data_IF_862564114775
#
_entry.id   IF_862564114775
#
_cell.length_a   1.000
_cell.length_b   1.000
_cell.length_c   1.000
_cell.angle_alpha   90.00
_cell.angle_beta   90.00
_cell.angle_gamma   90.00
#
_symmetry.space_group_name_H-M   'P 1'
#
loop_
_entity.id
_entity.type
_entity.pdbx_description
1 polymer ?
#
# COMPACT_ATOMS: atom_id res chain seq x y z
N UNK A 1 -11.96 -3.14 -15.52
CA UNK A 1 -10.53 -3.23 -15.48
C UNK A 1 -9.91 -4.24 -15.02
N UNK A 2 -9.06 -4.95 -15.48
CA UNK A 2 -8.14 -6.17 -15.29
C UNK A 2 -7.23 -6.02 -13.57
N UNK A 3 -7.73 -7.14 -12.44
CA UNK A 3 -6.44 -6.56 -11.65
C UNK A 3 -5.19 -7.75 -11.52
N UNK A 4 -4.37 -7.09 -11.87
CA UNK A 4 -2.85 -7.54 -11.80
C UNK A 4 -2.52 -8.27 -10.50
N UNK A 5 -2.30 -9.36 -10.11
CA UNK A 5 -1.77 -10.06 -9.02
C UNK A 5 -0.49 -10.69 -9.36
N UNK A 6 0.38 -11.02 -8.16
CA UNK A 6 1.60 -11.96 -8.08
C UNK A 6 1.14 -12.87 -7.14
N UNK A 7 1.87 -14.31 -7.04
CA UNK A 7 1.56 -15.22 -5.99
C UNK A 7 3.08 -15.61 -5.91
N UNK A 8 3.26 -15.64 -4.32
CA UNK A 8 4.75 -15.98 -3.88
C UNK A 8 4.18 -17.37 -3.07
N UNK A 9 4.86 -18.55 -3.90
CA UNK A 9 5.01 -19.95 -3.26
C UNK A 9 3.37 -19.86 -3.18
N UNK A 10 2.91 -20.92 -2.11
CA UNK A 10 1.44 -21.36 -1.65
C UNK A 10 0.90 -20.72 -0.92
N UNK A 11 1.25 -19.32 -1.09
CA UNK A 11 0.67 -18.03 -0.40
C UNK A 11 -1.11 -17.45 -1.30
N UNK A 12 -1.59 -16.59 -0.68
CA UNK A 12 -2.80 -16.07 -1.38
C UNK A 12 -2.11 -15.00 -2.67
N UNK A 13 -2.73 -14.50 -3.69
CA UNK A 13 -1.96 -14.27 -4.52
C UNK A 13 -2.85 -12.17 -3.71
N UNK A 14 -1.42 -11.64 -3.87
CA UNK A 14 -1.37 -10.29 -4.36
C UNK A 14 -1.39 -9.29 -5.04
N UNK A 15 -1.86 -8.00 -4.85
CA UNK A 15 -1.43 -6.93 -5.78
C UNK A 15 -0.51 -7.08 -6.73
N UNK A 16 -0.38 -6.44 -7.70
CA UNK A 16 1.41 -6.46 -8.43
C UNK A 16 1.63 -5.12 -8.17
N UNK A 17 0.97 -4.34 -7.39
CA UNK A 17 1.59 -2.87 -6.93
C UNK A 17 1.25 -2.74 -5.17
N UNK A 18 2.25 -2.44 -4.46
CA UNK A 18 2.30 -2.37 -3.02
C UNK A 18 2.24 -0.72 -2.64
N UNK A 19 2.22 -0.63 -1.55
CA UNK A 19 2.58 0.81 -0.90
C UNK A 19 3.74 1.32 0.24
N UNK A 20 4.79 1.75 -0.46
CA UNK A 20 5.93 1.81 -0.03
C UNK A 20 5.66 3.07 1.08
N UNK A 21 6.34 3.04 2.32
CA UNK A 21 6.83 3.45 3.79
C UNK A 21 8.03 4.50 3.82
N UNK A 22 9.08 4.70 2.81
CA UNK A 22 10.05 4.87 2.77
C UNK A 22 9.90 6.48 3.08
N UNK A 23 10.71 7.11 4.06
CA UNK A 23 10.42 8.18 5.08
C UNK A 23 9.17 8.76 5.50
N UNK A 24 8.37 8.02 5.34
CA UNK A 24 6.76 8.29 6.51
C UNK A 24 7.25 8.08 8.04
N UNK A 25 6.50 8.89 8.77
CA UNK A 25 7.12 9.08 10.07
C UNK A 25 8.38 10.09 10.16
N UNK A 26 8.74 10.57 9.97
CA UNK A 26 10.16 11.74 9.64
C UNK A 26 9.19 12.94 10.26
N UNK A 27 8.39 13.06 9.64
CA UNK A 27 7.61 14.71 10.27
C UNK A 27 6.70 14.40 11.03
N UNK A 28 6.33 14.63 11.91
CA UNK A 28 5.10 14.36 13.38
C UNK A 28 3.59 15.01 12.20
N UNK A 29 3.99 16.18 11.89
CA UNK A 29 2.93 17.17 11.18
C UNK A 29 2.39 16.49 10.06
N UNK A 30 2.79 15.26 9.25
CA UNK A 30 3.06 14.54 8.23
C UNK A 30 2.07 13.23 8.52
N UNK A 31 2.13 13.04 10.06
CA UNK A 31 1.28 11.18 10.26
C UNK A 31 0.09 11.40 9.36
N UNK A 32 -0.91 12.64 9.74
CA UNK A 32 -2.39 12.25 9.02
C UNK A 32 -2.17 11.98 7.67
N UNK A 33 -1.86 12.62 6.94
CA UNK A 33 -1.38 12.51 5.35
C UNK A 33 -0.78 11.54 5.65
N UNK A 34 0.07 10.71 6.12
CA UNK A 34 0.81 9.02 5.29
C UNK A 34 -0.37 8.49 5.84
N UNK A 35 -0.99 8.22 6.82
CA UNK A 35 -2.12 7.58 7.29
C UNK A 35 -3.17 7.28 6.18
N UNK A 36 -3.70 8.60 5.88
CA UNK A 36 -4.56 8.77 5.02
C UNK A 36 -4.09 8.49 3.40
N UNK A 37 -2.77 8.52 2.85
CA UNK A 37 -2.29 7.81 2.02
C UNK A 37 -2.44 6.24 1.34
N UNK A 38 -2.41 5.81 3.16
CA UNK A 38 -2.32 3.90 2.98
C UNK A 38 -3.19 3.57 3.09
N UNK A 39 -4.34 4.33 3.58
CA UNK A 39 -5.88 3.89 3.58
C UNK A 39 -6.38 3.86 2.33
N UNK A 40 -6.42 5.03 1.51
CA UNK A 40 -6.61 5.63 0.14
C UNK A 40 -6.01 3.95 -0.39
N UNK A 41 -4.59 4.06 -0.69
CA UNK A 41 -3.93 2.77 -1.33
C UNK A 41 -4.91 1.08 -1.08
N UNK A 42 -5.60 1.26 -0.09
CA UNK A 42 -5.80 -0.25 0.33
C UNK A 42 -7.38 -0.39 -0.12
N UNK A 43 -8.17 0.95 0.27
CA UNK A 43 -9.24 0.90 -0.24
C UNK A 43 -9.49 1.29 -2.23
N UNK A 44 -8.16 1.12 -2.75
CA UNK A 44 -8.22 1.39 -4.39
C UNK A 44 -7.53 -0.09 -4.76
N UNK A 45 -6.73 -1.43 -3.76
CA UNK A 45 -6.62 -2.80 -4.30
C UNK A 45 -5.32 -2.99 -4.12
#
# INVERSE_FOLDING_TARGET
MVKKTVRFGEQAAVPAIGLGTWYMGEHAAQRQQEVAALRAGIDHG
#
